data_IF_505952832815
#
_entry.id   IF_505952832815
#
_cell.length_a   1.000
_cell.length_b   1.000
_cell.length_c   1.000
_cell.angle_alpha   90.00
_cell.angle_beta   90.00
_cell.angle_gamma   90.00
#
_symmetry.space_group_name_H-M   'P 1'
#
loop_
_entity.id
_entity.type
_entity.pdbx_description
1 polymer ?
#
# COMPACT_ATOMS: atom_id res chain seq x y z
N UNK A 1 -20.57 3.31 -7.57
CA UNK A 1 -19.95 2.76 -8.64
C UNK A 1 -18.51 3.60 -8.70
N UNK A 2 -17.61 3.17 -8.58
CA UNK A 2 -16.35 4.29 -8.85
C UNK A 2 -16.26 5.36 -9.69
N UNK A 3 -15.72 5.96 -9.88
CA UNK A 3 -15.67 7.35 -11.26
C UNK A 3 -14.92 6.14 -12.04
N UNK A 4 -15.05 6.75 -13.21
CA UNK A 4 -14.65 6.13 -14.26
C UNK A 4 -12.98 6.70 -14.59
N UNK A 5 -12.19 6.16 -15.31
CA UNK A 5 -10.55 6.92 -15.00
C UNK A 5 -10.29 7.35 -16.02
N UNK A 6 -11.57 7.87 -17.09
CA UNK A 6 -11.34 9.40 -18.03
C UNK A 6 -12.39 10.37 -17.29
N UNK A 7 -12.56 10.05 -15.92
CA UNK A 7 -13.69 10.92 -15.16
C UNK A 7 -12.64 12.41 -15.55
N UNK A 8 -13.13 13.41 -15.56
CA UNK A 8 -12.46 15.01 -15.68
C UNK A 8 -11.62 15.03 -14.37
N UNK A 9 -12.36 14.71 -12.88
CA UNK A 9 -11.64 15.34 -11.74
C UNK A 9 -10.48 14.35 -11.20
N UNK A 10 -10.19 12.98 -11.91
CA UNK A 10 -9.62 12.28 -11.45
C UNK A 10 -8.22 12.62 -12.80
N UNK A 11 -8.59 12.71 -13.97
CA UNK A 11 -7.61 13.29 -14.84
C UNK A 11 -7.04 14.70 -14.38
N UNK A 12 -7.73 15.48 -14.06
CA UNK A 12 -7.13 17.01 -13.24
C UNK A 12 -6.42 16.71 -11.95
N UNK A 13 -6.68 16.05 -10.71
CA UNK A 13 -5.70 15.54 -10.04
C UNK A 13 -4.45 15.01 -9.96
N UNK A 14 -4.36 13.50 -11.29
CA UNK A 14 -3.33 13.12 -12.01
C UNK A 14 -2.36 14.19 -12.41
N UNK A 15 -3.08 15.12 -13.53
CA UNK A 15 -2.35 16.40 -13.89
C UNK A 15 -1.55 17.34 -12.96
N UNK A 16 -2.38 17.66 -11.74
CA UNK A 16 -1.86 18.31 -10.59
C UNK A 16 -0.49 17.49 -10.14
N UNK A 17 -0.88 16.42 -9.63
CA UNK A 17 -0.03 15.53 -8.95
C UNK A 17 1.68 15.51 -9.67
N UNK A 18 1.30 15.53 -11.18
CA UNK A 18 2.43 15.27 -12.09
C UNK A 18 2.83 17.16 -11.71
N UNK A 19 2.58 18.12 -11.68
CA UNK A 19 2.91 19.22 -12.41
C UNK A 19 3.13 19.93 -10.76
N UNK A 20 3.12 19.68 -9.46
CA UNK A 20 3.42 20.10 -8.12
C UNK A 20 4.35 18.77 -7.78
N UNK A 21 4.49 17.67 -8.82
CA UNK A 21 6.03 16.59 -8.34
C UNK A 21 5.19 16.10 -6.85
N UNK A 22 3.78 15.45 -7.14
CA UNK A 22 3.30 15.10 -5.54
C UNK A 22 3.21 13.84 -5.85
N UNK A 23 3.26 12.61 -4.50
CA UNK A 23 2.77 11.66 -4.69
C UNK A 23 1.35 11.71 -4.75
N UNK A 24 0.85 10.42 -5.54
CA UNK A 24 -0.62 10.55 -5.45
C UNK A 24 -0.71 9.00 -4.71
N UNK A 25 -1.43 9.18 -3.56
CA UNK A 25 -2.20 8.05 -3.21
C UNK A 25 -3.59 7.43 -4.15
N UNK A 26 -3.78 6.25 -4.01
CA UNK A 26 -4.34 5.64 -5.04
C UNK A 26 -4.86 4.84 -4.31
N UNK A 27 -6.78 4.32 -3.72
CA UNK A 27 -6.74 3.34 -3.24
C UNK A 27 -8.21 2.48 -4.25
N UNK A 28 -7.73 1.37 -4.36
CA UNK A 28 -8.49 0.41 -5.14
C UNK A 28 -8.95 -0.42 -4.62
N UNK A 29 -9.97 -0.89 -4.00
CA UNK A 29 -10.35 -2.19 -3.64
C UNK A 29 -10.51 -3.27 -4.85
N UNK A 30 -9.57 -3.37 -5.91
CA UNK A 30 -10.08 -4.02 -7.35
C UNK A 30 -10.02 -5.75 -6.89
N UNK A 31 -11.33 -6.33 -7.82
CA UNK A 31 -10.68 -7.70 -8.41
C UNK A 31 -9.23 -8.12 -8.90
N UNK A 32 -8.81 -6.86 -9.62
CA UNK A 32 -7.95 -7.31 -9.95
C UNK A 32 -6.83 -6.36 -10.46
N UNK A 33 -5.94 -6.17 -10.51
CA UNK A 33 -5.15 -5.63 -10.89
C UNK A 33 -5.30 -4.55 -12.31
N UNK A 34 -5.31 -4.88 -13.24
CA UNK A 34 -5.40 -4.17 -14.61
C UNK A 34 -6.71 -3.06 -14.65
N UNK A 35 -6.91 -3.01 -13.18
CA UNK A 35 -8.00 -1.65 -13.01
C UNK A 35 -6.86 -0.21 -12.86
N UNK A 36 -6.01 -0.73 -12.15
CA UNK A 36 -5.11 0.10 -11.85
C UNK A 36 -3.81 0.60 -12.82
N UNK A 37 -3.84 -0.72 -13.75
CA UNK A 37 -1.96 -0.75 -14.95
C UNK A 37 -2.73 0.63 -15.69
N UNK A 38 -3.97 0.53 -16.84
CA UNK A 38 -3.76 1.69 -17.56
C UNK A 38 -3.64 3.03 -17.04
N UNK A 39 -3.69 3.28 -15.31
CA UNK A 39 -3.90 4.72 -15.00
C UNK A 39 -2.05 4.86 -14.31
N UNK A 40 -1.47 3.58 -14.16
CA UNK A 40 -0.09 4.52 -13.57
C UNK A 40 0.80 3.80 -14.91
N UNK A 41 0.92 3.71 -16.09
CA UNK A 41 0.99 3.45 -17.27
C UNK A 41 0.95 4.55 -18.18
N UNK A 42 -0.43 5.44 -18.15
CA UNK A 42 -0.41 6.67 -18.91
C UNK A 42 0.04 7.95 -18.00
N UNK A 43 0.21 7.99 -17.09
CA UNK A 43 1.11 8.56 -16.11
C UNK A 43 2.61 8.24 -15.40
N UNK A 44 3.10 8.35 -16.38
CA UNK A 44 4.69 7.67 -16.00
C UNK A 44 5.30 8.65 -15.34
N UNK A 45 5.13 9.67 -15.19
CA UNK A 45 6.05 10.78 -14.21
C UNK A 45 5.51 10.90 -13.28
N UNK A 46 3.79 10.19 -12.59
CA UNK A 46 3.11 10.56 -11.06
C UNK A 46 3.86 9.66 -10.44
N UNK A 47 4.42 9.66 -9.17
CA UNK A 47 4.24 8.83 -8.29
C UNK A 47 3.53 8.15 -7.25
N UNK A 48 3.22 7.16 -7.26
CA UNK A 48 1.61 6.54 -6.97
C UNK A 48 1.81 5.61 -5.65
N UNK A 49 1.38 5.45 -4.13
CA UNK A 49 1.16 4.59 -4.12
C UNK A 49 -0.27 3.79 -3.71
N UNK A 50 -0.07 2.73 -4.39
CA UNK A 50 -1.02 1.99 -4.60
C UNK A 50 -1.62 1.29 -3.12
N UNK A 51 -2.62 1.94 -2.18
CA UNK A 51 -3.36 1.07 -1.33
C UNK A 51 -3.42 -0.05 -0.95
N UNK A 52 -2.95 -0.95 0.56
CA UNK A 52 -3.32 -2.19 0.66
C UNK A 52 -2.57 -3.08 -0.40
N UNK A 53 -2.15 -3.05 -0.89
CA UNK A 53 -1.62 -4.01 -2.36
C UNK A 53 -2.97 -4.07 -3.16
N UNK A 54 -3.88 -3.05 -3.37
CA UNK A 54 -5.27 -3.52 -3.62
C UNK A 54 -6.58 -4.19 -3.36
N UNK A 55 -6.21 -3.99 -2.06
CA UNK A 55 -7.38 -5.26 -0.77
C UNK A 55 -7.03 -6.27 -0.97
N UNK A 56 -7.60 -7.01 -1.36
CA UNK A 56 -7.27 -8.59 -1.12
C UNK A 56 -6.63 -9.17 -2.56
N UNK A 57 -5.63 -9.00 -3.13
CA UNK A 57 -4.88 -9.19 -4.31
C UNK A 57 -3.44 -9.43 -3.88
N UNK A 58 -3.19 -11.23 -4.13
CA UNK A 58 -1.91 -11.82 -3.84
C UNK A 58 -1.14 -11.38 -4.59
N UNK A 59 0.06 -12.08 -4.04
CA UNK A 59 1.86 -11.68 -4.75
C UNK A 59 1.66 -11.74 -6.21
N UNK A 60 1.09 -12.88 -6.76
CA UNK A 60 0.77 -12.46 -7.75
C UNK A 60 0.78 -11.82 -9.18
N UNK A 61 -0.37 -11.21 -8.51
CA UNK A 61 -1.40 -9.76 -9.18
C UNK A 61 -0.28 -8.60 -8.57
N UNK A 62 -0.15 -8.40 -7.63
CA UNK A 62 0.57 -6.83 -7.06
C UNK A 62 1.69 -7.19 -7.91
N UNK A 63 2.75 -8.18 -8.35
CA UNK A 63 3.69 -8.61 -8.51
C UNK A 63 3.53 -7.94 -10.06
N UNK A 64 2.40 -8.69 -10.69
CA UNK A 64 2.29 -8.21 -12.67
C UNK A 64 2.23 -6.83 -12.37
N UNK A 65 1.53 -5.82 -11.63
CA UNK A 65 1.16 -4.50 -11.59
C UNK A 65 2.69 -3.86 -11.43
N UNK A 66 3.83 -4.25 -10.46
CA UNK A 66 5.02 -3.80 -9.75
C UNK A 66 5.90 -3.85 -10.91
N UNK A 67 6.29 -5.21 -11.82
CA UNK A 67 7.01 -5.27 -13.27
C UNK A 67 6.55 -4.33 -14.13
N UNK A 68 5.47 -3.69 -14.65
CA UNK A 68 4.91 -2.92 -15.71
C UNK A 68 4.92 -1.43 -15.23
N UNK A 69 5.16 -0.74 -13.98
CA UNK A 69 4.57 0.08 -13.34
C UNK A 69 5.32 0.75 -12.30
N UNK A 70 6.85 1.03 -13.06
CA UNK A 70 8.07 1.40 -12.23
C UNK A 70 7.91 2.13 -11.29
N UNK A 71 6.82 3.27 -11.49
CA UNK A 71 6.36 4.44 -10.50
C UNK A 71 5.20 4.19 -9.53
N UNK A 72 5.65 2.65 -8.89
CA UNK A 72 3.90 2.32 -8.09
C UNK A 72 4.84 1.68 -6.78
N UNK A 73 4.76 2.19 -5.94
CA UNK A 73 4.90 1.99 -4.54
C UNK A 73 3.60 1.01 -3.73
N UNK A 74 3.96 -0.02 -3.23
CA UNK A 74 2.78 -0.53 -2.49
C UNK A 74 2.34 -0.44 -1.16
N UNK A 75 1.47 -0.25 -0.58
CA UNK A 75 0.91 0.38 1.05
C UNK A 75 0.96 -1.41 1.20
N UNK A 76 1.42 -1.75 2.42
CA UNK A 76 0.91 -2.94 2.99
C UNK A 76 0.39 -2.80 4.30
N UNK A 77 -0.08 -1.41 4.65
CA UNK A 77 -1.24 -0.61 5.64
C UNK A 77 -2.54 -1.74 5.72
N UNK A 78 -3.24 -2.26 6.31
CA UNK A 78 -4.37 -3.51 6.95
C UNK A 78 -4.31 -4.06 5.78
N UNK A 79 -3.10 -4.92 5.08
CA UNK A 79 -2.69 -5.79 5.02
C UNK A 79 -2.15 -6.75 6.54
N UNK A 80 -3.32 -7.02 7.05
CA UNK A 80 -3.55 -7.70 8.05
C UNK A 80 -4.65 -8.92 8.38
N UNK A 81 -4.89 -9.83 9.02
CA UNK A 81 -5.85 -11.06 9.55
C UNK A 81 -7.11 -10.34 10.04
N UNK A 82 -7.21 -9.04 10.14
CA UNK A 82 -8.71 -8.43 10.65
C UNK A 82 -9.34 -7.24 9.56
N UNK A 83 -8.38 -6.82 8.32
CA UNK A 83 -9.07 -6.42 7.48
C UNK A 83 -8.90 -6.69 6.39
N UNK A 84 -7.90 -6.92 5.29
CA UNK A 84 -7.61 -7.39 3.98
C UNK A 84 -7.19 -8.98 4.21
N UNK A 85 -7.56 -9.84 5.24
CA UNK A 85 -7.03 -11.33 5.24
C UNK A 85 -5.51 -11.31 6.04
N UNK A 86 -4.78 -12.99 5.54
CA UNK A 86 -3.68 -13.26 5.76
C UNK A 86 -2.52 -12.31 5.23
N UNK A 87 -2.04 -12.03 5.70
CA UNK A 87 -0.45 -11.28 5.18
C UNK A 87 0.69 -11.88 5.59
N UNK A 88 0.42 -12.53 6.85
CA UNK A 88 1.08 -13.49 7.89
C UNK A 88 0.86 -13.97 8.88
N UNK A 89 1.04 -15.54 9.15
CA UNK A 89 0.57 -16.27 9.79
C UNK A 89 1.35 -15.80 11.64
N UNK A 90 0.96 -16.51 12.49
CA UNK A 90 0.24 -15.85 13.65
C UNK A 90 1.87 -15.64 14.22
N UNK A 91 2.83 -16.54 13.43
CA UNK A 91 4.44 -16.23 13.85
C UNK A 91 5.11 -15.59 13.54
N UNK A 92 4.51 -14.85 11.97
CA UNK A 92 4.64 -13.76 11.71
C UNK A 92 5.19 -14.10 10.16
N UNK A 93 5.34 -15.20 9.58
CA UNK A 93 5.71 -15.76 8.35
C UNK A 93 4.98 -15.46 7.65
N UNK A 94 5.88 -14.88 6.38
CA UNK A 94 4.99 -14.56 4.62
C UNK A 94 5.13 -15.82 4.13
N UNK A 95 4.40 -15.65 3.37
CA UNK A 95 3.45 -16.84 2.51
C UNK A 95 5.14 -16.79 1.08
N UNK A 96 5.64 -17.91 0.47
CA UNK A 96 6.70 -17.41 -0.24
C UNK A 96 6.49 -16.73 -1.31
N UNK A 97 5.75 -16.34 -2.14
CA UNK A 97 5.07 -15.09 -3.04
C UNK A 97 5.22 -13.74 -2.34
N UNK A 98 4.84 -13.51 -1.60
CA UNK A 98 4.92 -12.46 -0.46
C UNK A 98 6.64 -11.73 -0.11
N UNK A 99 6.80 -13.18 0.24
CA UNK A 99 8.72 -12.87 0.36
C UNK A 99 9.30 -12.71 -0.70
N UNK A 100 9.25 -13.05 -1.64
CA UNK A 100 9.91 -12.93 -3.04
C UNK A 100 9.43 -11.78 -3.52
N UNK A 101 8.63 -11.30 -3.32
CA UNK A 101 8.23 -9.75 -3.84
C UNK A 101 8.78 -8.94 -3.27
N UNK A 102 8.90 -8.91 -1.39
CA UNK A 102 9.37 -7.70 -0.97
C UNK A 102 10.78 -7.91 -1.09
N UNK A 103 11.71 -9.26 -1.73
CA UNK A 103 12.82 -9.43 -1.94
C UNK A 103 13.48 -9.08 -3.10
N UNK A 104 12.62 -8.46 -4.35
CA UNK A 104 12.55 -8.66 -5.65
C UNK A 104 12.82 -6.82 -5.57
N UNK A 105 11.72 -6.13 -5.25
CA UNK A 105 11.12 -4.90 -4.92
C UNK A 105 11.94 -4.16 -3.69
N UNK A 106 12.96 -4.07 -3.29
CA UNK A 106 13.22 -3.81 -2.06
C UNK A 106 12.62 -2.86 -1.47
N UNK A 107 12.54 -1.83 -2.61
CA UNK A 107 12.69 0.30 -2.54
C UNK A 107 10.93 0.80 -3.26
N UNK A 108 10.05 -0.66 -3.12
CA UNK A 108 8.96 -0.14 -3.47
C UNK A 108 7.65 -0.63 -2.61
N UNK A 109 7.98 -1.16 -1.23
CA UNK A 109 6.97 -1.33 -0.36
C UNK A 109 7.04 -0.36 0.53
N UNK A 110 6.05 0.26 1.26
CA UNK A 110 5.88 1.11 2.57
C UNK A 110 4.67 -0.02 3.58
N UNK A 111 4.89 0.75 4.65
CA UNK A 111 4.02 0.17 6.14
C UNK A 111 3.05 1.23 6.56
N UNK A 112 2.02 1.16 7.31
CA UNK A 112 1.33 2.19 8.04
C UNK A 112 0.37 1.59 8.90
N UNK A 113 -0.40 2.15 10.00
CA UNK A 113 -1.36 2.06 10.47
C UNK A 113 -2.64 1.76 10.06
N UNK A 114 -3.21 2.28 9.20
CA UNK A 114 -4.18 2.95 8.76
C UNK A 114 -5.16 2.83 9.31
N UNK A 115 -5.58 3.50 10.69
CA UNK A 115 -6.26 3.46 12.33
C UNK A 115 -7.85 3.47 11.95
N UNK A 116 -8.23 2.10 11.19
CA UNK A 116 -9.71 2.25 10.87
C UNK A 116 -10.48 0.79 11.62
N UNK A 117 -11.55 0.98 12.32
CA UNK A 117 -11.98 0.19 12.99
C UNK A 117 -12.98 0.28 13.68
N UNK A 118 -14.16 -0.69 13.69
CA UNK A 118 -14.48 -1.85 12.65
C UNK A 118 -14.66 -1.65 10.84
N UNK A 119 -13.90 -2.64 10.37
CA UNK A 119 -13.99 -2.14 8.83
C UNK A 119 -14.93 -2.86 7.92
N UNK A 120 -15.94 -3.50 8.94
CA UNK A 120 -17.10 -4.18 7.82
C UNK A 120 -18.40 -3.65 8.75
N UNK A 121 -18.47 -3.16 9.53
CA UNK A 121 -19.87 -2.26 9.85
C UNK A 121 -20.20 -1.16 9.04
N UNK A 122 -21.20 -1.35 8.47
CA UNK A 122 -21.58 0.22 7.53
C UNK A 122 -21.39 1.35 8.57
N UNK A 123 -20.08 2.64 8.21
CA UNK A 123 -20.01 3.63 9.17
C UNK A 123 -21.06 4.17 9.16
N UNK A 124 -21.79 4.02 10.66
CA UNK A 124 -22.80 5.43 11.20
C UNK A 124 -21.77 6.34 10.97
N UNK A 125 -22.03 7.81 10.35
CA UNK A 125 -21.90 8.71 9.68
C UNK A 125 -21.63 9.87 11.51
N UNK A 126 -22.37 9.49 12.67
CA UNK A 126 -22.44 9.91 13.44
C UNK A 126 -21.83 9.23 14.97
N UNK A 127 -20.75 8.20 14.70
CA UNK A 127 -20.18 7.45 15.01
C UNK A 127 -18.74 7.51 15.13
N UNK A 128 -17.53 7.80 15.80
CA UNK A 128 -16.40 7.19 16.15
C UNK A 128 -16.10 5.74 15.62
N UNK A 129 -14.91 5.92 14.77
CA UNK A 129 -14.29 4.25 14.70
C UNK A 129 -13.59 4.70 15.73
N UNK A 130 -13.18 3.36 15.72
CA UNK A 130 -11.94 3.24 17.46
C UNK A 130 -10.63 2.38 16.42
N UNK A 131 -10.39 2.82 15.68
CA UNK A 131 -9.49 2.39 14.93
C UNK A 131 -7.78 2.54 15.93
N UNK A 132 -8.00 3.86 16.26
CA UNK A 132 -6.87 4.38 17.17
C UNK A 132 -6.42 3.44 18.15
N UNK A 133 -7.72 2.88 19.09
CA UNK A 133 -7.24 1.86 20.38
C UNK A 133 -6.66 0.56 19.47
N UNK A 134 -7.00 0.48 18.75
CA UNK A 134 -5.81 -0.79 17.66
C UNK A 134 -4.84 -0.24 17.38
N UNK A 135 -4.05 0.45 17.60
CA UNK A 135 -2.96 1.39 16.69
C UNK A 135 -1.57 0.55 17.13
N UNK A 136 -1.55 -0.23 18.42
CA UNK A 136 -0.65 -0.64 18.52
C UNK A 136 -1.12 -2.17 18.23
N UNK A 137 -1.82 -2.46 18.36
CA UNK A 137 -2.55 -4.35 17.80
C UNK A 137 -1.79 -4.30 15.81
N UNK A 138 -2.14 -3.27 15.42
CA UNK A 138 -1.49 -3.03 13.60
C UNK A 138 -0.20 -2.73 13.83
N UNK A 139 0.23 -2.04 14.67
CA UNK A 139 1.79 -2.46 14.39
C UNK A 139 2.73 -3.25 15.20
N UNK A 140 1.68 -4.23 15.95
CA UNK A 140 2.81 -4.60 16.35
C UNK A 140 2.45 -6.31 15.29
N UNK A 141 1.52 -6.82 14.80
CA UNK A 141 1.63 -7.34 13.67
C UNK A 141 2.85 -7.11 12.20
N UNK A 142 2.42 -5.98 12.16
CA UNK A 142 3.65 -5.44 11.63
C UNK A 142 5.26 -5.59 12.04
N UNK A 143 5.09 -5.52 12.82
CA UNK A 143 6.48 -5.28 13.44
C UNK A 143 6.70 -6.91 13.45
N UNK A 144 5.82 -7.97 13.94
CA UNK A 144 6.30 -9.44 13.42
C UNK A 144 6.78 -10.33 12.76
N UNK A 145 6.09 -9.72 11.25
CA UNK A 145 6.62 -10.10 10.21
C UNK A 145 7.98 -9.51 9.37
N UNK A 146 8.08 -8.41 10.15
CA UNK A 146 9.42 -7.61 9.72
C UNK A 146 10.49 -8.36 10.27
N UNK A 147 10.25 -8.34 11.52
CA UNK A 147 11.22 -9.20 12.29
C UNK A 147 11.76 -10.81 11.76
N UNK A 148 11.06 -10.70 10.52
CA UNK A 148 11.47 -12.34 9.60
C UNK A 148 12.32 -12.11 8.67
N UNK A 149 12.55 -10.91 8.62
CA UNK A 149 13.42 -9.80 6.83
C UNK A 149 14.70 -9.98 7.61
N UNK A 150 15.41 -9.79 6.16
CA UNK A 150 16.99 -8.94 7.07
C UNK A 150 16.61 -8.09 7.06
N UNK A 151 18.02 -7.09 8.61
CA UNK A 151 17.32 -6.27 8.83
C UNK A 151 17.57 -5.23 7.83
N UNK A 152 18.28 -5.11 6.60
CA UNK A 152 17.84 -3.99 5.65
C UNK A 152 16.98 -3.66 5.06
N UNK A 153 16.17 -5.11 4.43
CA UNK A 153 15.31 -5.14 3.97
C UNK A 153 13.86 -4.34 4.88
N UNK A 154 14.24 -4.65 5.97
CA UNK A 154 13.11 -4.24 6.85
C UNK A 154 13.22 -2.97 7.71
N UNK A 155 14.29 -2.35 7.55
CA UNK A 155 14.61 -1.25 7.36
C UNK A 155 14.30 -0.36 6.27
N UNK A 156 13.91 -0.90 5.16
CA UNK A 156 13.93 0.53 3.67
C UNK A 156 12.25 -0.08 4.37
N UNK A 157 11.66 -1.22 4.11
CA UNK A 157 9.98 -1.41 4.54
C UNK A 157 9.29 -0.39 5.14
N UNK A 158 9.78 -0.15 6.29
CA UNK A 158 9.25 0.18 7.74
C UNK A 158 9.88 1.92 7.77
N UNK A 159 11.18 2.26 7.21
CA UNK A 159 11.32 3.69 7.13
C UNK A 159 11.83 4.26 5.93
N UNK A 160 12.74 3.75 5.52
CA UNK A 160 14.07 4.50 4.32
C UNK A 160 12.86 4.77 2.81
N UNK A 161 12.31 3.52 2.68
CA UNK A 161 11.52 3.91 1.04
C UNK A 161 10.32 5.02 1.23
N UNK A 162 10.01 5.48 2.91
CA UNK A 162 9.01 6.47 2.96
C UNK A 162 9.56 7.88 2.46
N UNK A 163 10.98 8.00 3.53
CA UNK A 163 11.67 8.87 2.77
C UNK A 163 12.00 9.59 1.81
N UNK A 164 11.99 8.17 0.64
CA UNK A 164 12.39 8.26 -0.67
C UNK A 164 11.08 8.87 -1.52
N UNK A 165 9.94 7.90 -1.15
CA UNK A 165 8.84 8.22 -1.68
C UNK A 165 8.24 9.69 -1.93
N UNK A 166 8.54 10.47 -0.59
CA UNK A 166 8.02 11.65 -0.58
C UNK A 166 8.91 12.65 -0.82
N UNK A 167 10.14 12.42 -1.19
CA UNK A 167 11.40 13.12 -1.55
C UNK A 167 12.07 14.12 -0.43
N UNK A 168 11.70 13.25 0.58
CA UNK A 168 12.54 14.04 2.00
C UNK A 168 13.90 13.22 2.07
N UNK A 169 14.89 14.26 2.77
CA UNK A 169 15.78 13.29 3.30
C UNK A 169 15.91 12.51 4.49
N UNK A 170 16.51 11.33 4.02
CA UNK A 170 16.99 10.37 4.81
C UNK A 170 17.10 10.68 6.94
N UNK A 171 16.70 10.23 7.79
CA UNK A 171 16.97 10.33 9.18
C UNK A 171 17.89 9.73 9.13
N UNK A 172 19.08 10.95 9.85
CA UNK A 172 20.44 10.26 10.40
C UNK A 172 20.33 9.00 10.90
#
# INVERSE_FOLDING_TARGET
>A
MAPRRDNRIVQGLLELAREFDVPMLIHTEASDYRYFLPICRDHPQVRFQWAHAGGHLGPVQVGALMERCPNVWVGLSARDPWRYGSFADEEGRLPPGWRELLERYPERFLIGSDPVWPGFEIHHWDRADTGWERFEQFLGFQRAWLGRLPVSLARRIRLTNAYRFLGLAPPE
#
